data_IF_844136201744
#
_entry.id   IF_844136201744
#
_cell.length_a   1.000
_cell.length_b   1.000
_cell.length_c   1.000
_cell.angle_alpha   90.00
_cell.angle_beta   90.00
_cell.angle_gamma   90.00
#
_symmetry.space_group_name_H-M   'P 1'
#
loop_
_entity.id
_entity.type
_entity.pdbx_description
1 polymer ?
#
# COMPACT_ATOMS: atom_id res chain seq x y z
N UNK A 1 -6.73 38.55 -14.63
CA UNK A 1 -7.28 37.96 -12.77
C UNK A 1 -6.27 36.47 -12.78
N UNK A 2 -6.06 36.95 -11.53
CA UNK A 2 -4.61 35.93 -11.03
C UNK A 2 -5.65 35.18 -10.76
N UNK A 3 -5.80 33.68 -11.29
CA UNK A 3 -6.36 32.71 -11.11
C UNK A 3 -5.78 32.53 -9.89
N UNK A 4 -6.43 32.07 -8.61
CA UNK A 4 -5.80 31.51 -7.10
C UNK A 4 -5.75 30.39 -7.11
N UNK A 5 -4.52 29.71 -7.42
CA UNK A 5 -4.08 28.53 -7.23
C UNK A 5 -3.47 28.33 -6.00
N UNK A 6 -3.67 27.21 -5.44
CA UNK A 6 -4.07 26.55 -4.36
C UNK A 6 -2.71 25.51 -4.08
N UNK A 7 -2.06 24.90 -3.19
CA UNK A 7 -1.24 23.99 -2.95
C UNK A 7 -1.85 22.77 -2.21
N UNK A 8 -1.97 21.90 -2.03
CA UNK A 8 -2.59 20.65 -1.16
C UNK A 8 -1.90 19.41 -1.20
N UNK A 9 -1.65 18.89 -0.03
CA UNK A 9 -0.61 17.48 0.08
C UNK A 9 -2.09 16.37 -0.18
N UNK A 10 -1.84 15.46 -1.20
CA UNK A 10 -3.12 14.21 -0.74
C UNK A 10 -2.24 13.24 -0.55
N UNK A 11 -2.71 12.20 0.33
CA UNK A 11 -2.05 11.03 0.02
C UNK A 11 -2.07 10.11 -1.27
N UNK A 12 -1.21 9.43 -1.36
CA UNK A 12 -0.66 8.47 -2.61
C UNK A 12 -1.61 6.75 -2.12
N UNK A 13 -2.68 6.33 -3.46
CA UNK A 13 -2.68 5.23 -3.18
C UNK A 13 -2.27 4.28 -4.23
N UNK A 14 -1.33 3.11 -3.62
CA UNK A 14 -1.25 2.00 -4.31
C UNK A 14 -2.28 1.19 -5.08
N UNK A 15 -2.38 1.54 -6.23
CA UNK A 15 -3.28 0.18 -6.87
C UNK A 15 -2.31 -0.60 -7.32
N UNK A 16 -3.20 -1.42 -6.73
CA UNK A 16 -2.23 -3.50 -7.06
C UNK A 16 -3.31 -4.46 -7.48
N UNK A 17 -2.97 -4.96 -8.37
CA UNK A 17 -3.86 -6.30 -9.13
C UNK A 17 -3.19 -7.58 -9.00
N UNK A 18 -4.14 -8.42 -8.64
CA UNK A 18 -3.50 -10.25 -8.34
C UNK A 18 -3.23 -10.16 -7.21
N UNK A 19 -3.21 -11.16 -6.65
CA UNK A 19 -2.89 -12.05 -5.25
C UNK A 19 -1.67 -12.81 -5.16
N UNK A 20 -0.79 -12.49 -4.43
CA UNK A 20 1.01 -13.39 -4.28
C UNK A 20 0.44 -15.01 -4.16
N UNK A 21 1.57 -15.36 -4.41
CA UNK A 21 1.59 -16.81 -4.54
C UNK A 21 0.97 -17.36 -3.51
N UNK A 22 0.44 -18.31 -3.12
CA UNK A 22 -0.43 -19.20 -2.71
C UNK A 22 0.53 -19.25 -0.61
N UNK A 23 1.80 -19.95 -1.13
CA UNK A 23 2.53 -19.67 0.15
C UNK A 23 3.12 -18.65 0.79
N UNK A 24 2.57 -17.28 0.19
CA UNK A 24 3.35 -16.00 0.21
C UNK A 24 1.62 -14.91 0.83
N UNK A 25 1.99 -13.89 2.00
CA UNK A 25 1.00 -12.81 2.11
C UNK A 25 1.69 -12.13 1.85
N UNK A 26 0.93 -10.64 1.66
CA UNK A 26 1.17 -9.16 2.01
C UNK A 26 1.59 -8.79 3.40
N UNK A 27 3.04 -8.96 3.52
CA UNK A 27 3.35 -8.26 4.74
C UNK A 27 2.96 -6.92 4.95
N UNK A 28 3.59 -5.94 4.29
CA UNK A 28 3.55 -4.72 4.10
C UNK A 28 3.73 -4.43 2.91
N UNK A 29 3.48 -2.81 2.49
CA UNK A 29 3.83 -1.86 1.30
C UNK A 29 4.21 -0.42 1.74
N UNK A 30 5.56 -0.70 1.21
CA UNK A 30 6.16 0.80 1.71
C UNK A 30 5.96 1.50 0.38
N UNK A 31 5.16 2.73 0.01
CA UNK A 31 4.94 3.83 -1.01
C UNK A 31 5.75 4.99 -0.29
N UNK A 32 7.36 5.86 -1.22
CA UNK A 32 7.73 6.76 -0.82
C UNK A 32 7.89 7.40 -2.27
N UNK A 33 7.81 8.99 -1.90
CA UNK A 33 6.92 9.52 -1.13
C UNK A 33 5.42 9.12 -0.47
N UNK A 34 4.78 9.43 0.08
CA UNK A 34 3.81 8.52 0.64
C UNK A 34 2.49 9.62 0.22
N UNK A 35 3.11 11.19 0.61
CA UNK A 35 2.05 12.43 -0.03
C UNK A 35 2.62 12.99 -0.70
N UNK A 36 1.43 14.16 -1.85
CA UNK A 36 2.05 14.36 -3.34
C UNK A 36 1.81 15.59 -3.18
N UNK A 37 2.31 16.59 -3.30
CA UNK A 37 1.65 18.29 -3.82
C UNK A 37 0.90 18.13 -4.75
N UNK A 38 -0.14 18.97 -4.92
CA UNK A 38 -0.87 19.10 -6.28
C UNK A 38 -1.17 20.54 -5.95
N UNK A 39 -1.50 21.13 -7.49
CA UNK A 39 -1.48 22.38 -7.37
C UNK A 39 -2.77 22.96 -8.30
N UNK A 40 -3.32 24.27 -8.10
CA UNK A 40 -4.81 24.27 -9.40
C UNK A 40 -5.69 24.82 -8.39
N UNK A 41 -6.65 25.27 -9.28
CA UNK A 41 -8.21 25.78 -9.19
C UNK A 41 -8.60 25.30 -7.69
N UNK A 42 -8.68 26.01 -6.47
CA UNK A 42 -9.11 25.96 -5.34
C UNK A 42 -10.73 24.29 -5.52
N UNK A 43 -11.61 24.82 -6.78
CA UNK A 43 -12.67 24.24 -6.56
C UNK A 43 -12.38 22.54 -7.41
N UNK A 44 -11.35 22.40 -7.95
CA UNK A 44 -10.87 20.79 -8.40
C UNK A 44 -10.49 20.30 -7.72
N UNK A 45 -9.04 21.29 -6.68
CA UNK A 45 -8.03 20.94 -5.40
C UNK A 45 -9.13 20.07 -4.53
N UNK A 46 -10.46 20.70 -4.83
CA UNK A 46 -11.26 19.94 -3.46
C UNK A 46 -12.11 18.84 -4.03
N UNK A 47 -11.75 18.24 -4.72
CA UNK A 47 -12.37 17.03 -5.67
C UNK A 47 -11.48 16.35 -5.33
N UNK A 48 -10.20 16.42 -5.43
CA UNK A 48 -9.12 15.70 -5.31
C UNK A 48 -8.70 15.19 -3.80
N UNK A 49 -9.49 14.23 -3.37
CA UNK A 49 -9.07 13.66 -2.00
C UNK A 49 -7.59 12.50 -1.98
N UNK A 50 -7.45 11.70 -3.42
CA UNK A 50 -6.22 11.15 -3.13
C UNK A 50 -5.65 10.80 -4.45
N UNK A 51 -4.47 10.58 -4.84
CA UNK A 51 -3.86 10.16 -6.18
C UNK A 51 -3.76 8.58 -6.08
N UNK A 52 -3.97 8.04 -7.18
CA UNK A 52 -3.60 6.74 -7.58
C UNK A 52 -2.19 6.62 -8.06
N UNK A 53 -1.79 5.49 -8.23
CA UNK A 53 -0.45 5.00 -9.09
C UNK A 53 -1.41 4.45 -10.08
N UNK A 54 -0.17 3.98 -11.12
CA UNK A 54 -0.46 2.74 -11.98
C UNK A 54 -0.33 1.97 -11.52
N UNK A 55 -0.97 0.66 -11.98
CA UNK A 55 -1.60 -0.47 -11.65
C UNK A 55 0.10 -0.91 -11.50
N UNK A 56 0.05 -2.09 -10.39
CA UNK A 56 1.03 -2.86 -9.73
C UNK A 56 0.70 -4.30 -10.14
N UNK A 57 1.58 -4.92 -10.92
CA UNK A 57 0.90 -6.87 -11.05
C UNK A 57 1.91 -7.12 -9.72
N UNK A 58 1.15 -7.88 -8.86
CA UNK A 58 1.75 -8.43 -7.57
C UNK A 58 0.83 -10.25 -7.74
N UNK A 59 0.53 -10.53 -9.34
CA UNK A 59 0.08 -11.87 -9.08
C UNK A 59 1.64 -12.70 -9.14
N UNK A 60 1.02 -13.53 -8.36
CA UNK A 60 2.53 -15.24 -8.58
C UNK A 60 3.82 -14.69 -7.41
N UNK A 61 3.94 -13.41 -6.87
CA UNK A 61 5.24 -12.63 -6.47
C UNK A 61 5.16 -14.10 -5.35
N UNK A 62 6.72 -14.21 -5.70
CA UNK A 62 7.20 -15.65 -4.21
C UNK A 62 8.19 -14.38 -3.82
N UNK A 63 8.40 -13.46 -3.76
CA UNK A 63 9.66 -12.58 -3.09
C UNK A 63 9.31 -10.62 -2.95
N UNK A 64 9.84 -9.62 -2.48
CA UNK A 64 9.35 -8.87 -2.37
C UNK A 64 9.85 -7.96 -3.82
N UNK A 65 9.39 -6.74 -3.77
CA UNK A 65 9.01 -6.41 -4.99
C UNK A 65 9.51 -4.65 -4.78
N UNK A 66 10.08 -4.23 -5.76
CA UNK A 66 10.23 -2.85 -5.30
C UNK A 66 10.53 -2.10 -6.75
N UNK A 67 9.46 -1.32 -7.36
CA UNK A 67 9.48 -0.65 -8.43
C UNK A 67 8.60 0.41 -8.58
N UNK A 68 9.34 1.43 -9.13
CA UNK A 68 9.05 3.08 -10.08
C UNK A 68 7.95 2.53 -10.41
N UNK A 69 7.29 3.61 -9.51
CA UNK A 69 5.47 3.26 -10.56
C UNK A 69 5.04 4.62 -10.91
N UNK A 70 4.78 5.50 -12.12
CA UNK A 70 3.96 6.67 -12.31
C UNK A 70 2.96 7.09 -11.57
N UNK A 71 2.76 8.46 -11.03
CA UNK A 71 1.19 8.68 -10.51
C UNK A 71 0.41 9.00 -11.98
N UNK A 72 -0.84 8.18 -11.63
CA UNK A 72 -1.92 8.55 -12.71
C UNK A 72 -2.34 9.24 -12.04
N UNK A 73 -2.54 11.11 -12.75
CA UNK A 73 -3.55 11.70 -12.19
C UNK A 73 -4.04 12.58 -12.92
N UNK A 74 -5.45 12.52 -13.18
CA UNK A 74 -6.54 13.00 -14.00
C UNK A 74 -7.12 14.22 -13.42
N UNK A 75 -6.17 15.37 -13.23
CA UNK A 75 -7.02 16.47 -12.88
C UNK A 75 -7.33 17.67 -14.03
N UNK A 76 -8.10 18.15 -14.68
CA UNK A 76 -8.52 19.14 -15.11
C UNK A 76 -7.80 20.60 -14.89
N UNK A 77 -6.82 21.06 -15.42
CA UNK A 77 -6.06 22.21 -14.64
C UNK A 77 -5.25 22.32 -13.59
N UNK A 78 -5.12 20.53 -13.25
CA UNK A 78 -4.24 20.46 -11.95
C UNK A 78 -3.09 19.93 -11.96
N UNK A 79 -2.35 20.76 -11.64
CA UNK A 79 -0.47 20.17 -11.91
C UNK A 79 -0.43 19.80 -10.54
N UNK A 80 0.59 18.70 -11.24
CA UNK A 80 1.23 17.38 -9.63
C UNK A 80 1.90 18.09 -9.60
N UNK A 81 2.76 18.43 -8.68
CA UNK A 81 3.90 18.86 -8.10
C UNK A 81 5.06 18.52 -8.65
N UNK A 82 6.32 18.84 -7.62
CA UNK A 82 7.56 18.00 -8.37
C UNK A 82 8.04 16.37 -8.20
N UNK A 83 7.03 15.74 -7.73
CA UNK A 83 6.69 13.97 -7.41
C UNK A 83 5.59 13.87 -8.44
N UNK A 84 6.80 12.83 -9.32
CA UNK A 84 5.83 12.27 -11.00
C UNK A 84 5.72 10.90 -10.59
N UNK A 85 6.61 10.47 -9.60
CA UNK A 85 6.97 8.38 -10.17
C UNK A 85 6.61 8.43 -8.49
N UNK A 86 7.01 7.06 -7.96
CA UNK A 86 7.01 6.69 -6.55
C UNK A 86 7.72 5.38 -6.30
N UNK A 87 8.41 5.14 -5.46
CA UNK A 87 9.36 4.22 -5.05
C UNK A 87 7.92 3.04 -4.18
N UNK A 88 7.30 2.16 -5.36
CA UNK A 88 6.89 1.15 -4.48
C UNK A 88 7.42 0.00 -3.86
N UNK A 89 7.46 -0.21 -3.03
CA UNK A 89 8.12 -2.04 -2.09
C UNK A 89 7.07 -2.75 -1.61
N UNK A 90 6.86 -3.71 -2.09
CA UNK A 90 6.26 -4.68 -1.29
C UNK A 90 6.73 -5.77 -0.54
N UNK A 91 6.95 -5.75 0.25
CA UNK A 91 7.17 -7.01 1.13
C UNK A 91 6.05 -8.27 1.18
N UNK A 92 7.02 -9.31 1.22
CA UNK A 92 6.15 -10.44 1.40
C UNK A 92 6.58 -11.54 2.69
N UNK A 93 5.22 -11.99 3.37
CA UNK A 93 6.08 -12.96 3.92
C UNK A 93 5.31 -14.47 3.51
N UNK A 94 6.26 -15.72 4.35
CA UNK A 94 5.86 -16.57 3.86
C UNK A 94 5.05 -17.12 4.97
N UNK A 95 3.54 -17.54 4.11
CA UNK A 95 2.94 -18.50 4.93
C UNK A 95 3.50 -19.57 5.23
N UNK A 96 4.11 -19.77 7.01
CA UNK A 96 3.94 -20.85 7.89
C UNK A 96 2.82 -21.43 7.96
N UNK A 97 2.66 -22.77 7.50
CA UNK A 97 1.34 -23.26 7.99
C UNK A 97 2.03 -23.48 9.49
N UNK A 98 0.71 -22.93 10.12
CA UNK A 98 0.34 -23.08 11.66
C UNK A 98 0.01 -24.86 11.65
N UNK A 99 1.36 -25.44 12.36
CA UNK A 99 1.23 -26.88 12.29
C UNK A 99 -0.14 -26.64 13.45
N UNK A 100 -1.42 -27.31 13.09
CA UNK A 100 -2.13 -27.61 14.09
C UNK A 100 -1.36 -28.17 15.03
N UNK A 101 -1.95 -27.89 16.25
CA UNK A 101 -1.01 -28.70 17.33
C UNK A 101 -1.82 -29.56 18.01
N UNK A 102 -1.86 -30.52 17.32
CA UNK A 102 -2.09 -31.96 18.12
C UNK A 102 -0.91 -32.17 18.67
N UNK A 103 -1.54 -31.66 19.83
CA UNK A 103 -1.20 -31.88 21.23
C UNK A 103 -1.35 -30.91 22.32
N UNK A 104 -2.85 -30.57 22.36
CA UNK A 104 -3.31 -30.59 23.97
C UNK A 104 -3.13 -32.06 24.86
N UNK A 105 -1.79 -32.42 24.64
CA UNK A 105 -2.08 -33.19 25.68
C UNK A 105 -2.93 -32.91 27.56
N UNK A 106 -3.76 -33.45 27.70
CA UNK A 106 -4.44 -33.72 29.10
C UNK A 106 -3.07 -33.16 30.10
N UNK A 107 -2.86 -31.69 30.69
CA UNK A 107 -1.76 -31.70 31.91
C UNK A 107 -2.10 -32.90 32.59
N UNK A 108 -0.95 -34.19 32.89
CA UNK A 108 -1.68 -34.45 33.93
C UNK A 108 -1.61 -34.18 35.31
N UNK A 109 -2.97 -33.72 35.80
CA UNK A 109 -3.33 -33.11 36.87
C UNK A 109 -2.39 -33.76 38.62
N UNK A 110 -1.48 -32.50 38.80
CA UNK A 110 -0.83 -33.72 40.16
C UNK A 110 -1.14 -34.12 40.97
N UNK A 111 -1.20 -35.44 41.42
CA UNK A 111 -2.08 -35.38 42.72
C UNK A 111 -1.77 -34.88 43.83
N UNK A 112 -2.81 -33.62 44.16
CA UNK A 112 -2.71 -32.95 45.68
C UNK A 112 -2.53 -33.85 46.54
N UNK A 113 -1.28 -33.83 47.32
CA UNK A 113 -0.65 -34.82 47.81
C UNK A 113 -1.69 -34.69 50.05
N UNK A 114 -2.39 -35.49 50.34
CA UNK A 114 -2.67 -35.67 51.39
C UNK A 114 -2.46 -34.92 52.69
#
# INVERSE_FOLDING_TARGET
RLEEVEEKLVPVRVMMNGIPAESYRLADVEVNPKMVMVSGPRNELRKIHEVSTGMVDIAHLEKNLAVKVPLNFDGDHVSLGDVHEVHVRIFLEKLTPVLPSEDVAPEPEEPVAP
#
